data_IF_215464702683
#
_entry.id   IF_215464702683
#
_cell.length_a   1.000
_cell.length_b   1.000
_cell.length_c   1.000
_cell.angle_alpha   90.00
_cell.angle_beta   90.00
_cell.angle_gamma   90.00
#
_symmetry.space_group_name_H-M   'P 1'
#
loop_
_entity.id
_entity.type
_entity.pdbx_description
1 polymer ?
#
# COMPACT_ATOMS: atom_id res chain seq x y z
N UNK A 1 0.56 8.53 -23.76
CA UNK A 1 0.32 10.24 -22.71
C UNK A 1 0.50 10.95 -24.47
N UNK A 2 0.63 10.57 -25.82
CA UNK A 2 0.27 11.41 -26.87
C UNK A 2 -0.57 12.19 -26.67
N UNK A 3 -2.01 11.33 -26.36
CA UNK A 3 -3.25 12.56 -26.10
C UNK A 3 -3.03 13.70 -25.29
N UNK A 4 -2.17 13.59 -24.14
CA UNK A 4 -1.95 14.45 -23.35
C UNK A 4 -1.06 15.76 -23.76
N UNK A 5 -0.09 14.96 -24.52
CA UNK A 5 1.23 15.99 -25.12
C UNK A 5 0.85 16.39 -26.21
N UNK A 6 -0.11 16.45 -27.01
CA UNK A 6 -0.65 16.41 -28.34
C UNK A 6 -2.04 17.24 -28.53
N UNK A 7 -2.93 17.68 -26.88
CA UNK A 7 -3.78 18.23 -27.13
C UNK A 7 -4.36 19.31 -27.25
N UNK A 8 -3.32 20.20 -26.63
CA UNK A 8 -2.91 22.03 -26.38
C UNK A 8 -3.84 22.48 -25.89
N UNK A 9 -4.72 21.52 -24.65
CA UNK A 9 -5.47 21.75 -23.38
C UNK A 9 -4.22 21.02 -22.39
N UNK A 10 -4.04 22.36 -21.49
CA UNK A 10 -2.85 21.87 -20.57
C UNK A 10 -3.41 21.25 -19.56
N UNK A 11 -4.40 19.81 -19.44
CA UNK A 11 -4.54 18.66 -18.50
C UNK A 11 -3.52 18.51 -17.34
N UNK A 12 -4.05 17.90 -16.60
CA UNK A 12 -3.23 17.32 -15.57
C UNK A 12 -3.61 15.47 -15.46
N UNK A 13 -2.47 15.15 -14.72
CA UNK A 13 -2.30 13.64 -15.30
C UNK A 13 -2.05 12.87 -13.63
N UNK A 14 -3.22 12.32 -13.14
CA UNK A 14 -3.07 11.53 -11.96
C UNK A 14 -2.84 10.20 -11.81
N UNK A 15 -1.61 9.77 -11.70
CA UNK A 15 -1.36 8.20 -11.77
C UNK A 15 -1.56 7.74 -10.28
N UNK A 16 -2.33 6.57 -10.34
CA UNK A 16 -2.29 5.83 -9.34
C UNK A 16 -1.63 4.23 -9.62
N UNK A 17 -0.52 4.69 -8.34
CA UNK A 17 0.80 3.53 -8.43
C UNK A 17 0.15 2.93 -7.14
N UNK A 18 1.42 1.96 -6.66
CA UNK A 18 1.57 1.52 -5.19
C UNK A 18 2.74 1.47 -4.38
N UNK A 19 2.52 1.60 -2.94
CA UNK A 19 4.26 1.38 -2.10
C UNK A 19 4.91 0.10 -2.42
N UNK A 20 4.34 -0.85 -3.69
CA UNK A 20 5.22 -1.89 -3.85
C UNK A 20 6.47 -1.77 -4.45
N UNK A 21 6.65 -0.47 -4.88
CA UNK A 21 7.57 -0.20 -5.48
C UNK A 21 8.82 -0.27 -4.73
N UNK A 22 8.29 -0.30 -3.35
CA UNK A 22 9.65 -0.27 -2.69
C UNK A 22 9.98 -1.71 -1.58
N UNK A 23 9.27 -2.76 -2.30
CA UNK A 23 8.92 -4.16 -1.38
C UNK A 23 10.47 -4.48 -1.48
N UNK A 24 11.26 -4.83 -0.43
CA UNK A 24 12.45 -4.67 -0.20
C UNK A 24 12.59 -5.73 -0.80
N UNK A 25 13.85 -6.65 -1.94
CA UNK A 25 13.54 -6.95 -2.97
C UNK A 25 14.02 -8.25 -2.25
N UNK A 26 13.20 -9.47 -2.21
CA UNK A 26 13.24 -10.70 -1.58
C UNK A 26 14.11 -11.59 -0.81
N UNK A 27 14.67 -11.03 -0.01
CA UNK A 27 15.55 -11.30 0.88
C UNK A 27 15.06 -10.28 2.45
N UNK A 28 15.64 -11.55 2.90
CA UNK A 28 15.22 -11.65 4.36
C UNK A 28 13.30 -11.52 4.93
N UNK A 29 12.78 -12.28 4.22
CA UNK A 29 11.50 -12.59 4.74
C UNK A 29 11.24 -12.78 6.08
N UNK A 30 10.55 -12.28 7.13
CA UNK A 30 10.22 -12.37 8.27
C UNK A 30 10.86 -11.46 9.49
N UNK A 31 11.91 -10.70 8.73
CA UNK A 31 12.35 -10.09 9.65
C UNK A 31 12.44 -8.30 9.70
N UNK A 32 12.47 -7.74 10.60
CA UNK A 32 12.05 -6.38 10.53
C UNK A 32 12.82 -5.31 10.29
N UNK A 33 11.81 -4.52 9.11
CA UNK A 33 12.97 -3.47 8.25
C UNK A 33 13.76 -2.42 8.91
N UNK A 34 14.68 -2.94 8.13
CA UNK A 34 15.89 -1.44 8.31
C UNK A 34 15.56 0.01 7.70
N UNK A 35 15.36 -0.03 6.53
CA UNK A 35 14.75 1.32 6.13
C UNK A 35 13.16 1.71 6.07
N UNK A 36 12.86 3.06 6.58
CA UNK A 36 11.63 3.55 6.13
C UNK A 36 11.60 4.68 5.34
N UNK A 37 10.67 4.27 3.80
CA UNK A 37 11.11 5.10 2.80
C UNK A 37 10.16 6.66 2.59
N UNK A 38 10.70 7.75 2.66
CA UNK A 38 10.33 9.06 2.06
C UNK A 38 9.74 9.70 0.94
N UNK A 39 8.66 10.00 1.08
CA UNK A 39 8.33 10.23 -0.73
C UNK A 39 9.05 12.15 -0.67
N UNK A 40 9.45 12.57 0.27
CA UNK A 40 10.29 14.03 0.21
C UNK A 40 12.19 13.28 0.25
N UNK A 41 12.50 12.99 1.65
CA UNK A 41 13.77 12.54 1.61
C UNK A 41 14.34 11.44 0.65
N UNK A 42 13.93 10.94 0.60
CA UNK A 42 14.56 9.65 -0.67
C UNK A 42 13.59 9.26 -2.24
N UNK A 43 13.41 10.63 -2.08
CA UNK A 43 12.64 10.90 -3.55
C UNK A 43 13.47 10.90 -4.63
N UNK A 44 15.24 11.08 -4.72
CA UNK A 44 15.89 10.99 -5.33
C UNK A 44 16.15 9.66 -6.05
N UNK A 45 15.82 8.26 -5.06
CA UNK A 45 16.41 7.14 -5.05
C UNK A 45 15.39 6.45 -5.66
N UNK A 46 14.04 6.97 -5.36
CA UNK A 46 12.68 6.41 -5.92
C UNK A 46 12.09 6.69 -7.35
N UNK A 47 13.14 7.64 -7.46
CA UNK A 47 12.51 8.32 -9.33
C UNK A 47 14.03 7.51 -10.05
N UNK A 48 14.85 6.76 -9.05
CA UNK A 48 16.20 5.86 -9.68
C UNK A 48 16.24 4.68 -9.60
N UNK A 49 14.76 3.90 -8.90
CA UNK A 49 14.78 2.38 -9.07
C UNK A 49 15.17 2.07 -9.98
N UNK A 50 15.51 0.85 -10.47
CA UNK A 50 15.91 -0.09 -11.37
C UNK A 50 14.69 -1.17 -11.93
N UNK A 51 14.42 -1.56 -12.99
CA UNK A 51 13.34 -2.02 -13.70
C UNK A 51 12.99 -3.69 -12.49
N UNK A 52 13.94 -4.07 -11.47
CA UNK A 52 13.49 -5.09 -10.69
C UNK A 52 12.32 -4.74 -9.68
N UNK A 53 12.31 -3.25 -9.47
CA UNK A 53 10.95 -2.40 -8.63
C UNK A 53 10.13 -2.92 -9.31
N UNK A 54 8.60 -3.04 -8.50
CA UNK A 54 7.45 -3.08 -9.19
C UNK A 54 6.75 -1.30 -9.28
N UNK A 55 6.36 -1.79 -10.30
CA UNK A 55 6.25 -0.17 -11.10
C UNK A 55 6.74 0.49 -11.52
N UNK A 56 7.76 0.32 -12.01
CA UNK A 56 8.78 0.58 -12.41
C UNK A 56 8.72 1.19 -13.67
N UNK A 57 8.15 0.50 -14.81
CA UNK A 57 7.77 0.63 -16.00
C UNK A 57 7.14 2.02 -16.22
N UNK A 58 5.88 2.16 -15.13
CA UNK A 58 4.78 2.75 -15.48
C UNK A 58 5.01 4.14 -14.76
N UNK A 59 6.04 4.33 -13.72
CA UNK A 59 6.49 5.62 -13.12
C UNK A 59 7.87 5.92 -13.99
N UNK A 60 8.81 5.19 -14.57
CA UNK A 60 9.70 5.72 -15.06
C UNK A 60 9.12 6.34 -16.21
N UNK A 61 8.17 6.34 -17.17
CA UNK A 61 7.46 6.50 -18.39
C UNK A 61 6.75 7.91 -18.01
N UNK A 62 5.72 8.17 -17.00
CA UNK A 62 5.65 9.05 -16.43
C UNK A 62 7.06 10.45 -16.04
N UNK A 63 7.80 10.18 -15.07
CA UNK A 63 9.15 10.79 -15.06
C UNK A 63 9.90 11.32 -16.36
N UNK A 64 10.15 10.27 -17.10
CA UNK A 64 10.93 10.83 -18.19
C UNK A 64 9.80 11.66 -19.52
N UNK A 65 8.27 11.65 -19.40
CA UNK A 65 7.01 12.51 -20.35
C UNK A 65 7.12 13.60 -19.43
N UNK A 66 7.95 13.80 -18.59
CA UNK A 66 7.38 15.44 -17.30
C UNK A 66 8.59 16.21 -17.30
N UNK A 67 9.84 15.40 -17.49
CA UNK A 67 10.67 15.76 -17.97
C UNK A 67 11.09 16.24 -19.45
N UNK A 68 11.18 15.37 -20.65
CA UNK A 68 10.91 15.64 -22.17
C UNK A 68 9.77 16.65 -22.32
N UNK A 69 8.35 16.53 -21.80
CA UNK A 69 7.35 17.10 -22.40
C UNK A 69 6.52 18.47 -21.19
N UNK A 70 7.27 18.48 -19.81
CA UNK A 70 6.57 19.20 -19.15
C UNK A 70 5.16 19.14 -18.93
N UNK A 71 4.53 17.61 -18.83
CA UNK A 71 3.10 17.35 -18.53
C UNK A 71 2.63 17.65 -17.26
N UNK A 72 1.83 18.05 -16.59
CA UNK A 72 1.26 18.36 -15.16
C UNK A 72 1.17 16.70 -14.82
N UNK A 73 1.79 15.69 -13.83
CA UNK A 73 1.22 15.10 -13.52
C UNK A 73 1.78 14.89 -11.99
N UNK A 74 0.83 14.08 -11.42
CA UNK A 74 1.76 13.46 -10.10
C UNK A 74 1.14 12.15 -9.67
N UNK A 75 2.52 11.00 -9.13
CA UNK A 75 2.19 9.88 -8.91
C UNK A 75 2.06 9.78 -7.24
N UNK A 76 0.48 8.98 -7.02
CA UNK A 76 -0.23 8.45 -5.72
C UNK A 76 0.08 7.23 -5.29
N UNK A 77 0.90 6.61 -4.87
CA UNK A 77 1.30 5.39 -4.23
C UNK A 77 0.88 5.52 -2.96
N UNK A 78 -0.47 4.38 -3.05
CA UNK A 78 -0.83 4.12 -1.31
C UNK A 78 0.17 2.91 -0.92
N UNK A 79 0.12 2.54 0.56
CA UNK A 79 0.65 1.42 0.86
C UNK A 79 -0.41 0.54 0.86
N UNK A 80 0.07 -0.46 1.47
CA UNK A 80 -1.06 -1.73 1.59
C UNK A 80 -2.35 -1.32 1.72
N UNK A 81 -3.36 -1.57 0.82
CA UNK A 81 -5.03 -0.77 1.03
C UNK A 81 -5.46 -2.53 1.93
N UNK A 82 -5.88 -1.55 2.55
CA UNK A 82 -6.99 -2.64 3.55
C UNK A 82 -8.54 -1.79 3.28
N UNK A 83 -9.40 -2.28 4.14
CA UNK A 83 -10.66 -1.13 4.27
C UNK A 83 -11.77 -2.08 3.29
N UNK A 84 -13.06 -1.38 3.77
CA UNK A 84 -14.25 -2.57 2.70
C UNK A 84 -14.51 -1.05 1.89
N UNK A 85 -13.97 -0.89 0.81
CA UNK A 85 -14.28 -0.61 -0.29
C UNK A 85 -15.99 -0.09 -0.97
N UNK A 86 -15.96 0.69 -1.84
CA UNK A 86 -17.42 1.02 -2.28
C UNK A 86 -17.18 1.07 -3.90
N UNK A 87 -16.47 0.74 -4.43
CA UNK A 87 -16.31 0.13 -5.83
C UNK A 87 -16.93 -1.63 -6.33
N UNK A 88 -16.56 -1.73 -7.43
CA UNK A 88 -17.03 -3.39 -8.09
C UNK A 88 -16.27 -4.19 -7.20
N UNK A 89 -15.03 -4.32 -6.60
CA UNK A 89 -14.54 -4.91 -5.66
C UNK A 89 -14.16 -4.53 -4.73
N UNK A 90 -14.97 -4.94 -3.57
CA UNK A 90 -15.10 -4.26 -2.23
C UNK A 90 -13.94 -4.85 -1.19
N UNK A 91 -13.11 -5.60 -1.60
CA UNK A 91 -12.09 -6.15 -0.73
C UNK A 91 -10.75 -5.97 -1.48
N UNK A 92 -9.70 -5.65 -0.45
CA UNK A 92 -8.37 -5.88 -1.34
C UNK A 92 -7.32 -7.13 -1.23
N UNK A 93 -6.08 -7.05 -2.25
CA UNK A 93 -5.86 -7.73 -1.92
C UNK A 93 -4.97 -8.65 -1.46
N UNK A 94 -4.53 -8.06 0.22
CA UNK A 94 -3.60 -8.69 0.82
C UNK A 94 -4.37 -9.31 2.26
N UNK A 95 -5.59 -8.19 2.97
CA UNK A 95 -5.53 -8.99 4.14
C UNK A 95 -6.93 -10.17 4.05
N UNK A 96 -8.22 -10.39 2.75
CA UNK A 96 -8.75 -10.84 2.57
C UNK A 96 -8.60 -12.29 2.18
N UNK A 97 -7.27 -12.82 1.52
CA UNK A 97 -6.23 -13.70 1.50
C UNK A 97 -5.88 -14.23 2.20
N UNK A 98 -5.34 -13.31 3.02
CA UNK A 98 -4.49 -13.91 4.58
C UNK A 98 -5.54 -14.76 5.54
N UNK A 99 -6.88 -14.17 5.87
CA UNK A 99 -8.00 -14.71 6.64
C UNK A 99 -8.87 -15.34 6.05
N UNK A 100 -8.48 -15.79 4.89
CA UNK A 100 -8.84 -17.19 4.12
C UNK A 100 -7.78 -18.49 4.36
N UNK A 101 -6.52 -18.05 4.12
CA UNK A 101 -5.23 -19.24 4.38
C UNK A 101 -5.39 -19.61 5.93
N UNK A 102 -5.45 -18.46 7.09
CA UNK A 102 -5.69 -19.10 8.27
C UNK A 102 -6.88 -19.60 8.40
N UNK A 103 -8.42 -19.27 8.34
CA UNK A 103 -9.27 -20.17 8.21
C UNK A 103 -9.33 -21.79 7.83
N UNK A 104 -8.29 -22.20 6.39
CA UNK A 104 -8.10 -23.33 6.15
C UNK A 104 -7.20 -24.47 6.77
N UNK A 105 -6.52 -23.08 7.54
CA UNK A 105 -5.20 -23.94 8.38
C UNK A 105 -6.09 -23.59 9.57
N UNK A 106 -7.07 -23.28 10.18
CA UNK A 106 -7.53 -23.59 11.39
C UNK A 106 -6.35 -22.91 12.49
N UNK A 107 -5.60 -22.31 12.22
CA UNK A 107 -4.77 -21.67 13.10
C UNK A 107 -3.94 -20.41 12.44
N UNK A 108 -3.12 -19.79 13.18
CA UNK A 108 -2.14 -18.36 12.69
C UNK A 108 -1.18 -18.94 11.78
N UNK A 109 -0.08 -17.67 11.19
CA UNK A 109 0.81 -17.94 11.08
C UNK A 109 1.66 -16.54 10.80
N UNK A 110 2.99 -17.01 10.64
CA UNK A 110 3.93 -15.96 10.65
C UNK A 110 4.72 -16.05 9.65
N UNK A 111 5.65 -15.64 8.44
CA UNK A 111 6.87 -15.86 7.99
C UNK A 111 7.97 -15.80 8.93
N UNK A 112 9.06 -16.68 8.82
CA UNK A 112 9.40 -16.92 9.97
C UNK A 112 9.88 -16.22 11.21
N UNK A 113 10.35 -14.47 11.45
CA UNK A 113 9.84 -14.17 12.90
C UNK A 113 9.05 -13.68 12.67
N UNK A 114 8.20 -13.15 11.82
CA UNK A 114 7.20 -12.45 11.22
C UNK A 114 7.39 -10.74 11.92
N UNK A 115 8.54 -10.57 11.92
CA UNK A 115 9.31 -9.18 12.30
C UNK A 115 9.14 -8.02 11.43
N UNK A 116 8.72 -8.74 10.10
CA UNK A 116 8.39 -7.59 8.53
C UNK A 116 7.45 -6.37 9.28
N UNK A 117 7.22 -5.08 8.71
CA UNK A 117 6.22 -4.22 9.07
C UNK A 117 5.69 -3.79 7.51
N UNK A 118 4.51 -3.59 7.69
CA UNK A 118 3.62 -3.44 6.31
C UNK A 118 3.20 -1.37 6.63
N UNK A 119 3.50 -0.79 6.10
CA UNK A 119 2.54 0.59 6.23
C UNK A 119 1.48 -0.05 5.23
N UNK A 120 0.27 0.89 5.96
CA UNK A 120 -1.07 0.12 5.55
C UNK A 120 -1.97 2.04 4.98
N UNK A 121 -2.60 1.05 4.03
CA UNK A 121 -3.89 2.68 3.98
C UNK A 121 -4.78 1.95 3.94
N UNK A 122 -6.22 2.34 4.46
CA UNK A 122 -7.61 2.61 4.46
C UNK A 122 -7.80 2.75 2.53
N UNK A 123 -8.89 2.09 2.53
CA UNK A 123 -9.36 2.39 0.95
C UNK A 123 -9.90 3.52 0.84
N UNK A 124 -10.73 4.00 1.71
CA UNK A 124 -11.63 5.55 1.76
C UNK A 124 -10.46 6.69 2.29
N UNK A 125 -9.41 6.46 2.93
CA UNK A 125 -8.19 7.41 2.50
C UNK A 125 -7.65 7.63 1.23
N UNK A 126 -7.42 6.64 0.85
CA UNK A 126 -7.10 6.51 -0.73
C UNK A 126 -8.06 7.47 -1.19
N UNK A 127 -8.93 7.42 -1.24
CA UNK A 127 -10.18 7.95 -2.50
C UNK A 127 -10.46 9.51 -2.06
N UNK A 128 -10.04 9.61 -0.71
CA UNK A 128 -10.11 11.10 -0.07
C UNK A 128 -9.02 11.88 -0.57
N UNK A 129 -7.51 11.37 -0.81
CA UNK A 129 -6.61 11.76 -1.23
C UNK A 129 -6.64 12.20 -2.85
N UNK A 130 -7.47 10.91 -3.08
CA UNK A 130 -7.55 11.04 -5.08
C UNK A 130 -8.35 12.08 -5.30
N UNK A 131 -9.51 12.36 -4.28
CA UNK A 131 -10.32 13.43 -4.44
C UNK A 131 -9.62 15.05 -4.65
N UNK A 132 -9.28 14.95 -3.05
CA UNK A 132 -8.43 16.09 -3.08
C UNK A 132 -7.40 16.55 -4.30
N UNK A 133 -6.50 15.68 -4.83
CA UNK A 133 -5.72 16.10 -6.05
C UNK A 133 -6.87 15.96 -7.58
N UNK A 134 -7.81 15.71 -7.52
CA UNK A 134 -8.71 16.19 -8.36
C UNK A 134 -9.23 17.98 -8.23
N UNK A 135 -9.96 17.71 -7.13
CA UNK A 135 -10.15 19.26 -7.06
C UNK A 135 -8.99 20.49 -7.11
N UNK A 136 -7.77 19.98 -6.51
CA UNK A 136 -6.22 21.00 -6.72
C UNK A 136 -6.19 20.64 -8.43
N UNK A 137 -6.34 20.08 -8.74
CA UNK A 137 -6.28 20.19 -10.69
C UNK A 137 -7.24 21.29 -11.10
N UNK A 138 -8.58 21.19 -10.64
CA UNK A 138 -9.53 21.87 -11.11
C UNK A 138 -9.53 24.23 -10.72
N UNK A 139 -8.69 23.49 -9.53
CA UNK A 139 -8.28 25.01 -9.36
C UNK A 139 -7.04 25.57 -9.90
N UNK A 140 -7.53 26.64 -11.02
CA UNK A 140 -6.61 26.86 -11.90
C UNK A 140 -5.06 27.53 -10.86
N UNK A 141 -6.05 28.48 -9.81
CA UNK A 141 -4.58 29.16 -8.79
C UNK A 141 -3.94 28.19 -7.72
N UNK A 142 -4.75 27.25 -7.21
CA UNK A 142 -4.11 26.09 -5.96
C UNK A 142 -2.70 25.91 -6.32
N UNK A 143 -1.75 25.73 -5.49
CA UNK A 143 -0.51 25.40 -5.29
C UNK A 143 -0.24 24.35 -4.19
N UNK A 144 -1.22 23.98 -4.13
CA UNK A 144 -1.26 23.00 -2.45
C UNK A 144 -0.57 22.12 -2.71
N UNK A 145 -0.71 21.47 -4.09
CA UNK A 145 -0.26 19.55 -4.62
C UNK A 145 0.73 20.57 -5.72
N UNK A 146 2.18 20.21 -5.68
CA UNK A 146 3.15 20.06 -6.70
C UNK A 146 2.61 19.24 -7.77
N UNK A 147 3.22 19.51 -8.71
CA UNK A 147 2.81 18.74 -10.17
C UNK A 147 4.10 18.96 -11.13
N UNK A 148 4.52 17.70 -11.32
CA UNK A 148 5.79 17.42 -12.53
C UNK A 148 6.64 16.59 -11.70
N UNK A 149 8.14 16.54 -11.77
CA UNK A 149 9.15 16.01 -11.68
C UNK A 149 8.85 15.51 -10.17
N UNK A 150 9.13 16.55 -9.14
CA UNK A 150 8.70 15.97 -7.65
C UNK A 150 7.49 15.55 -7.52
N UNK A 151 6.57 15.35 -8.21
CA UNK A 151 5.17 15.07 -7.30
C UNK A 151 5.05 13.46 -7.75
N UNK A 152 5.80 12.91 -6.61
CA UNK A 152 5.50 11.71 -6.02
C UNK A 152 4.90 12.13 -4.12
N UNK A 153 3.79 11.04 -4.24
CA UNK A 153 3.02 10.98 -2.62
C UNK A 153 2.68 9.21 -2.58
N UNK A 154 3.48 9.08 -1.63
CA UNK A 154 2.77 7.89 -0.73
C UNK A 154 1.76 8.48 0.03
N UNK A 155 0.83 7.35 0.16
CA UNK A 155 -0.56 7.35 1.15
C UNK A 155 -0.30 6.63 2.18
N UNK A 156 -0.37 6.26 3.41
CA UNK A 156 -0.44 5.55 4.44
C UNK A 156 -1.42 6.32 5.60
N UNK A 157 -1.52 5.14 6.39
CA UNK A 157 -2.76 6.04 7.33
C UNK A 157 -2.63 4.82 8.82
N UNK A 158 -0.86 4.80 9.05
CA UNK A 158 -0.65 3.31 9.67
C UNK A 158 0.09 2.71 9.17
N UNK A 159 0.57 1.42 9.96
CA UNK A 159 0.77 0.33 9.54
C UNK A 159 1.40 -0.94 10.77
N UNK A 160 1.62 -2.07 10.32
CA UNK A 160 1.33 -3.30 11.66
C UNK A 160 2.91 -4.07 11.60
N UNK A 161 3.43 -4.41 12.24
CA UNK A 161 4.19 -5.65 12.21
C UNK A 161 2.99 -6.53 11.87
N UNK A 162 3.88 -7.66 11.01
CA UNK A 162 2.83 -8.86 10.58
C UNK A 162 2.56 -9.72 11.88
N UNK A 163 3.45 -9.75 12.55
CA UNK A 163 2.83 -10.86 13.90
C UNK A 163 2.00 -10.62 14.72
N UNK A 164 2.25 -9.29 15.30
CA UNK A 164 1.41 -8.05 15.77
C UNK A 164 -0.42 -8.84 15.22
N UNK A 165 -0.49 -8.24 13.72
CA UNK A 165 -1.49 -8.55 12.91
C UNK A 165 -2.15 -9.62 12.84
N UNK A 166 -1.00 -10.90 12.70
CA UNK A 166 -1.49 -12.01 12.79
C UNK A 166 -2.27 -12.62 14.37
N UNK A 167 -1.52 -12.37 15.61
CA UNK A 167 -1.63 -12.68 16.97
C UNK A 167 -3.42 -12.20 17.11
N UNK A 168 -3.67 -10.34 16.62
CA UNK A 168 -4.66 -9.49 17.13
C UNK A 168 -6.11 -10.77 15.86
N UNK A 169 -5.92 -10.75 15.03
CA UNK A 169 -6.49 -11.39 13.79
C UNK A 169 -7.17 -12.89 14.20
N UNK A 170 -5.99 -13.57 15.14
CA UNK A 170 -6.34 -14.98 15.50
C UNK A 170 -7.29 -14.95 16.89
N UNK A 171 -6.95 -14.01 17.89
CA UNK A 171 -7.84 -13.72 19.11
C UNK A 171 -9.28 -13.65 18.67
N UNK A 172 -9.59 -12.69 17.84
CA UNK A 172 -10.96 -12.46 17.11
C UNK A 172 -11.64 -13.27 16.34
N UNK A 173 -10.75 -14.08 15.77
CA UNK A 173 -11.23 -14.89 14.84
C UNK A 173 -11.47 -16.47 15.61
N UNK A 174 -10.77 -16.53 17.08
CA UNK A 174 -11.03 -17.75 18.07
C UNK A 174 -12.28 -16.87 18.98
N UNK A 175 -12.79 -15.70 19.04
CA UNK A 175 -13.91 -14.99 19.65
C UNK A 175 -14.85 -15.11 19.14
N UNK A 176 -14.84 -15.19 18.00
CA UNK A 176 -16.12 -15.01 16.66
C UNK A 176 -16.23 -16.74 16.49
N UNK A 177 -15.76 -17.72 16.87
CA UNK A 177 -15.71 -19.24 16.89
C UNK A 177 -15.43 -19.50 15.18
N UNK A 178 -14.51 -18.93 14.53
CA UNK A 178 -14.39 -19.19 13.22
C UNK A 178 -12.78 -20.46 13.32
N UNK A 179 -12.25 -20.66 14.33
CA UNK A 179 -10.83 -21.32 14.30
C UNK A 179 -11.07 -21.58 16.05
N UNK A 180 -10.26 -22.54 15.90
CA UNK A 180 -10.21 -23.67 17.33
C UNK A 180 -8.66 -23.31 18.38
N UNK A 181 -8.23 -22.41 17.51
CA UNK A 181 -6.41 -21.55 17.99
C UNK A 181 -6.24 -20.35 17.94
N UNK A 182 -5.43 -19.94 18.47
CA UNK A 182 -4.66 -18.25 18.51
C UNK A 182 -3.64 -18.35 18.49
N UNK A 183 -2.84 -19.37 18.29
CA UNK A 183 -1.47 -20.22 17.91
C UNK A 183 -1.20 -19.38 16.79
N UNK A 184 -0.20 -18.73 16.41
CA UNK A 184 0.57 -18.44 15.36
C UNK A 184 2.27 -19.58 15.18
N UNK A 185 2.11 -20.18 13.93
CA UNK A 185 3.21 -20.72 13.79
C UNK A 185 3.93 -20.09 13.17
N UNK A 186 5.03 -20.54 12.67
CA UNK A 186 6.42 -19.68 12.43
C UNK A 186 6.40 -20.45 11.05
N UNK A 187 6.14 -20.13 9.82
CA UNK A 187 6.24 -21.19 8.54
C UNK A 187 7.36 -20.34 8.01
N UNK A 188 7.84 -21.33 6.74
CA UNK A 188 9.16 -20.85 5.59
C UNK A 188 7.95 -19.81 4.52
N UNK A 189 8.69 -19.29 3.66
CA UNK A 189 8.36 -18.01 2.32
C UNK A 189 7.82 -19.70 1.66
N UNK A 190 8.23 -20.66 1.28
CA UNK A 190 7.57 -21.87 0.47
C UNK A 190 6.67 -22.75 0.70
N UNK A 191 6.03 -22.39 2.47
CA UNK A 191 5.13 -23.05 2.97
C UNK A 191 3.69 -21.85 2.46
N UNK A 192 4.16 -20.71 2.63
CA UNK A 192 2.91 -19.48 2.87
C UNK A 192 2.34 -19.64 0.74
N UNK A 193 4.01 -19.40 0.03
CA UNK A 193 3.58 -19.99 -1.27
C UNK A 193 2.69 -20.87 -2.01
N UNK A 194 2.44 -22.14 -1.39
CA UNK A 194 1.85 -23.14 -1.51
C UNK A 194 -0.04 -22.76 -1.05
N UNK A 195 0.05 -21.46 -0.36
CA UNK A 195 -0.88 -21.15 0.06
C UNK A 195 -2.08 -19.72 -1.34
N UNK A 196 -0.53 -18.98 -1.32
CA UNK A 196 -1.28 -17.65 -2.57
C UNK A 196 -0.21 -17.19 -3.21
N UNK A 197 -0.08 -17.01 -4.57
CA UNK A 197 0.99 -16.90 -5.49
C UNK A 197 1.79 -16.09 -5.30
N UNK A 198 1.09 -14.85 -4.22
CA UNK A 198 1.97 -13.71 -4.03
C UNK A 198 2.03 -13.59 -2.75
N UNK A 199 2.01 -14.62 -1.86
CA UNK A 199 2.36 -14.70 -0.22
C UNK A 199 3.57 -14.39 0.36
N UNK A 200 4.50 -14.57 -0.26
CA UNK A 200 5.95 -14.50 0.32
C UNK A 200 6.17 -12.86 0.23
N UNK A 201 5.46 -12.08 -0.65
CA UNK A 201 5.79 -11.18 -1.03
C UNK A 201 4.71 -10.31 0.52
N UNK A 202 3.65 -10.69 0.32
CA UNK A 202 2.13 -9.85 0.53
C UNK A 202 2.79 -10.05 2.41
N UNK A 203 2.79 -11.13 2.65
CA UNK A 203 3.28 -11.53 4.28
C UNK A 203 4.23 -12.04 4.90
N UNK A 204 5.37 -11.78 3.65
CA UNK A 204 6.74 -11.70 4.27
C UNK A 204 7.55 -10.39 4.03
N UNK A 205 7.48 -9.90 3.39
CA UNK A 205 8.22 -8.47 3.02
C UNK A 205 7.76 -7.05 3.81
N UNK A 206 8.85 -6.60 3.51
CA UNK A 206 8.67 -5.32 4.29
C UNK A 206 8.38 -3.96 3.46
N UNK A 207 7.32 -3.38 3.79
CA UNK A 207 7.10 -1.82 3.02
C UNK A 207 6.70 -1.07 3.74
N UNK A 208 7.90 -0.21 3.84
CA UNK A 208 7.41 0.75 5.29
C UNK A 208 7.77 2.31 4.34
N UNK A 209 6.48 2.81 4.68
CA UNK A 209 6.57 4.08 4.08
C UNK A 209 6.01 5.63 4.93
N UNK A 210 6.40 6.48 4.60
CA UNK A 210 5.94 7.63 5.22
C UNK A 210 5.55 8.46 3.74
N UNK A 211 4.32 9.07 4.27
CA UNK A 211 3.75 9.95 3.57
C UNK A 211 4.24 11.42 3.81
N UNK A 212 5.24 11.79 3.76
CA UNK A 212 5.55 12.82 4.52
C UNK A 212 5.08 14.04 3.77
N UNK A 213 5.27 14.16 2.42
CA UNK A 213 4.55 14.91 1.29
C UNK A 213 3.03 15.45 1.95
N UNK A 214 2.29 14.46 2.22
CA UNK A 214 0.78 14.83 2.14
C UNK A 214 0.74 15.32 3.60
N UNK A 215 1.89 14.71 4.71
CA UNK A 215 1.13 15.31 6.35
C UNK A 215 2.04 16.80 5.84
N UNK A 216 2.93 16.77 5.12
CA UNK A 216 3.03 18.15 4.84
C UNK A 216 2.41 19.31 4.25
N UNK A 217 1.27 18.66 3.78
CA UNK A 217 -0.01 19.47 3.18
C UNK A 217 -1.29 19.79 4.32
N UNK A 218 -0.93 19.54 6.01
CA UNK A 218 -2.21 18.85 6.33
C UNK A 218 -2.67 18.33 6.38
N UNK A 219 -2.55 16.97 5.43
CA UNK A 219 -3.45 16.08 5.43
C UNK A 219 -3.04 14.83 6.07
N UNK A 220 -4.10 14.26 7.22
CA UNK A 220 -4.51 13.28 8.00
C UNK A 220 -5.22 12.13 7.54
N UNK A 221 -5.18 11.21 8.30
CA UNK A 221 -6.41 9.95 7.77
C UNK A 221 -7.61 10.17 8.72
N UNK A 222 -8.22 9.65 7.80
CA UNK A 222 -9.77 9.92 9.05
C UNK A 222 -10.16 8.42 9.58
N UNK A 223 -9.81 7.18 8.67
CA UNK A 223 -10.28 6.06 9.05
C UNK A 223 -9.69 5.77 9.78
N UNK A 224 -10.31 4.35 10.46
CA UNK A 224 -9.84 3.59 11.58
C UNK A 224 -8.31 3.21 10.98
N UNK A 225 -7.40 2.53 11.95
CA UNK A 225 -6.57 1.52 11.48
C UNK A 225 -6.53 0.69 11.35
N UNK A 226 -5.60 -0.40 10.71
CA UNK A 226 -5.91 -2.26 10.75
C UNK A 226 -6.41 -2.76 11.80
N UNK A 227 -5.80 -2.42 13.05
CA UNK A 227 -5.98 -3.38 14.31
C UNK A 227 -7.62 -2.88 14.89
N UNK A 228 -8.33 -1.92 14.63
CA UNK A 228 -9.54 -1.34 15.32
C UNK A 228 -10.60 -1.14 14.04
N UNK A 229 -10.26 -1.68 12.54
CA UNK A 229 -10.93 -2.24 11.50
C UNK A 229 -11.12 -3.80 11.44
N UNK A 230 -10.57 -4.55 12.21
CA UNK A 230 -9.88 -5.92 12.58
C UNK A 230 -11.71 -6.89 12.09
N UNK A 231 -12.47 -5.82 13.12
CA UNK A 231 -13.74 -6.67 12.84
C UNK A 231 -14.90 -6.74 11.40
N UNK A 232 -14.46 -5.50 10.85
CA UNK A 232 -15.53 -5.19 9.67
C UNK A 232 -14.41 -5.96 8.16
N UNK A 233 -13.17 -6.31 8.52
CA UNK A 233 -12.21 -7.30 7.92
C UNK A 233 -13.32 -8.83 7.91
N UNK A 234 -13.16 -9.09 9.15
CA UNK A 234 -13.72 -10.73 9.14
C UNK A 234 -15.01 -10.83 8.16
N UNK A 235 -14.62 -12.07 7.37
CA UNK A 235 -16.35 -12.51 6.35
C UNK A 235 -17.33 -12.31 7.39
N UNK A 236 -17.98 -11.55 7.32
CA UNK A 236 -19.44 -11.86 7.71
C UNK A 236 -20.08 -13.14 7.45
N UNK A 237 -20.83 -13.60 8.36
CA UNK A 237 -20.81 -15.17 7.91
C UNK A 237 -21.41 -15.74 7.32
N UNK A 238 -21.41 -16.53 6.46
CA UNK A 238 -22.19 -17.34 5.56
C UNK A 238 -23.07 -18.30 5.87
#
# INVERSE_FOLDING_TARGET
MEGIVLGGKKGVFIHLSGAANIFSTLLHHGTASTKTWSDIHDLPQIQNFDETHIHHTTEQLLFHAQETHGIKSAIVAPAGIFGVGEGIKKLSFGIPPLLEAFKKRGKMFAVNEGLNTMAASHVKDVADVLVMFVEEALEAESKKITWGGDAFYYVESGGYVFADLAAAVGKLMVEKGLIGSEEVERISPEEVLEMHFAAALMWGSNMDVKADRLKGLGWEPKQKDVFEYLEEMLPRGA
#
